data_IF_671721248868
#
_entry.id   IF_671721248868
#
_cell.length_a   1.000
_cell.length_b   1.000
_cell.length_c   1.000
_cell.angle_alpha   90.00
_cell.angle_beta   90.00
_cell.angle_gamma   90.00
#
_symmetry.space_group_name_H-M   'P 1'
#
loop_
_entity.id
_entity.type
_entity.pdbx_description
1 polymer ?
#
# COMPACT_ATOMS: atom_id res chain seq x y z
N UNK A 1 9.67 21.49 -7.85
CA UNK A 1 9.94 20.30 -7.91
C UNK A 1 11.61 20.26 -7.74
N UNK A 2 11.39 20.56 -6.40
CA UNK A 2 12.52 20.62 -5.27
C UNK A 2 12.54 19.81 -4.34
N UNK A 3 11.23 19.49 -3.72
CA UNK A 3 11.66 18.48 -2.23
C UNK A 3 11.60 17.01 -2.95
N UNK A 4 11.12 16.51 -3.63
CA UNK A 4 11.31 15.25 -3.68
C UNK A 4 12.88 13.97 -3.98
N UNK A 5 13.24 14.86 -4.14
CA UNK A 5 14.63 13.58 -4.42
C UNK A 5 15.85 14.32 -2.70
N UNK A 6 15.47 15.23 -1.95
CA UNK A 6 16.40 15.35 -0.97
C UNK A 6 15.52 14.53 -0.05
N UNK A 7 14.72 13.79 0.02
CA UNK A 7 13.76 12.83 1.32
C UNK A 7 15.01 11.34 0.68
N UNK A 8 14.90 10.96 -0.46
CA UNK A 8 15.54 9.65 -0.73
C UNK A 8 17.05 10.00 -0.86
N UNK A 9 17.50 11.07 -0.55
CA UNK A 9 19.11 10.98 -0.37
C UNK A 9 19.10 10.95 0.76
N UNK A 10 18.26 11.83 1.64
CA UNK A 10 18.36 11.77 2.89
C UNK A 10 18.21 10.60 3.81
N UNK A 11 17.41 9.71 3.53
CA UNK A 11 17.03 8.32 3.86
C UNK A 11 18.61 7.06 3.45
N UNK A 12 19.46 7.83 2.72
CA UNK A 12 20.73 6.71 2.48
C UNK A 12 21.87 7.26 3.15
N UNK A 13 21.75 8.59 3.90
CA UNK A 13 22.70 8.98 4.21
C UNK A 13 22.34 8.50 5.88
N UNK A 14 21.23 8.49 6.73
CA UNK A 14 21.22 8.17 7.85
C UNK A 14 21.37 6.50 8.16
N UNK A 15 21.58 5.64 7.07
CA UNK A 15 22.02 4.36 7.04
C UNK A 15 23.46 4.03 7.40
N UNK A 16 24.19 5.06 7.15
CA UNK A 16 25.72 5.09 7.05
C UNK A 16 25.99 5.00 8.51
N UNK A 17 25.20 6.04 9.68
CA UNK A 17 25.41 6.27 10.90
C UNK A 17 24.95 5.48 11.79
N UNK A 18 23.79 4.68 11.19
CA UNK A 18 23.61 3.36 12.47
C UNK A 18 24.51 2.25 12.53
N UNK A 19 25.69 1.76 12.28
CA UNK A 19 26.50 0.84 12.00
C UNK A 19 27.70 1.23 13.03
N UNK A 20 27.72 2.48 13.41
CA UNK A 20 28.86 2.56 14.20
C UNK A 20 28.47 2.54 15.84
N UNK A 21 28.66 1.26 16.42
CA UNK A 21 28.49 1.09 18.08
C UNK A 21 29.39 1.70 18.81
N UNK A 22 29.05 2.88 19.65
CA UNK A 22 30.62 3.23 20.91
C UNK A 22 30.36 1.85 21.15
N UNK A 23 31.56 1.40 21.86
CA UNK A 23 32.40 0.58 22.34
C UNK A 23 32.20 0.70 23.92
N UNK A 24 31.20 0.57 24.67
CA UNK A 24 31.37 0.31 26.10
C UNK A 24 32.45 -0.40 27.09
N UNK A 25 33.42 0.30 27.47
CA UNK A 25 34.24 -0.63 28.17
C UNK A 25 33.44 -1.07 29.66
N UNK A 26 33.63 -2.52 29.61
CA UNK A 26 32.98 -2.83 30.96
C UNK A 26 34.46 -3.10 31.85
N UNK A 27 34.86 -1.89 33.06
CA UNK A 27 35.55 -2.43 34.33
C UNK A 27 35.10 -3.03 35.26
N UNK A 28 35.71 -4.66 34.87
CA UNK A 28 35.74 -5.69 36.32
C UNK A 28 36.07 -5.13 37.19
N UNK A 29 36.23 -4.58 38.21
CA UNK A 29 36.49 -4.77 39.89
C UNK A 29 36.75 -5.73 40.49
N UNK A 30 37.78 -6.68 40.53
CA UNK A 30 38.10 -8.13 41.61
C UNK A 30 38.13 -7.05 43.15
N UNK A 31 37.47 -8.08 44.08
CA UNK A 31 37.69 -7.68 45.52
C UNK A 31 37.99 -9.38 46.03
N UNK A 32 38.69 -9.06 46.98
CA UNK A 32 38.86 -10.34 47.57
C UNK A 32 37.96 -11.37 48.63
N UNK A 33 38.15 -12.60 48.94
CA UNK A 33 37.63 -13.62 49.47
C UNK A 33 38.44 -12.89 50.98
N UNK A 34 37.08 -13.34 52.02
CA UNK A 34 37.64 -13.40 53.69
C UNK A 34 36.47 -13.77 54.59
N UNK A 35 36.47 -14.83 55.06
CA UNK A 35 35.68 -15.91 55.61
C UNK A 35 35.87 -15.90 57.71
N UNK A 36 34.65 -15.75 58.12
CA UNK A 36 34.53 -16.34 59.42
C UNK A 36 34.62 -15.64 60.16
N UNK A 37 33.80 -14.82 61.73
CA UNK A 37 32.35 -16.46 62.15
C UNK A 37 31.30 -15.65 62.49
N UNK A 38 30.03 -16.84 62.43
CA UNK A 38 29.29 -16.18 63.41
C UNK A 38 29.50 -16.60 64.90
N UNK A 39 28.66 -15.19 65.57
CA UNK A 39 28.12 -15.66 67.26
C UNK A 39 26.70 -15.52 67.51
N UNK A 40 26.49 -16.03 68.63
CA UNK A 40 24.95 -16.32 68.94
C UNK A 40 25.33 -15.86 70.46
N UNK A 41 24.52 -14.96 70.72
CA UNK A 41 24.11 -14.38 72.14
C UNK A 41 22.92 -13.68 71.78
N UNK A 42 22.11 -14.50 73.57
CA UNK A 42 20.80 -13.60 73.82
C UNK A 42 20.40 -12.54 74.78
N UNK A 43 19.84 -11.69 74.60
CA UNK A 43 19.19 -10.98 75.67
C UNK A 43 18.10 -10.36 75.23
N UNK A 44 17.11 -10.79 76.25
CA UNK A 44 15.66 -10.10 76.35
C UNK A 44 15.86 -8.45 76.71
N UNK A 45 15.14 -7.46 76.02
CA UNK A 45 13.84 -7.35 76.91
C UNK A 45 13.34 -5.71 76.24
N UNK A 46 12.30 -5.71 76.07
CA UNK A 46 11.44 -4.17 76.45
C UNK A 46 10.95 -4.11 75.21
N UNK A 47 10.08 -4.10 74.91
CA UNK A 47 9.36 -3.06 73.89
C UNK A 47 9.57 -1.35 73.59
N UNK A 48 9.71 -1.65 72.26
CA UNK A 48 9.38 -0.67 71.15
C UNK A 48 8.29 -0.72 70.12
N UNK A 49 7.12 -1.19 70.65
CA UNK A 49 6.09 -0.74 69.40
C UNK A 49 6.14 0.54 69.02
N UNK A 50 7.03 0.86 68.28
CA UNK A 50 6.98 2.25 67.64
C UNK A 50 6.08 1.94 66.28
N UNK A 51 4.92 2.04 66.88
CA UNK A 51 3.94 2.62 65.86
C UNK A 51 4.35 2.93 64.75
N UNK A 52 4.40 2.80 63.73
CA UNK A 52 4.43 3.75 62.61
C UNK A 52 3.66 4.49 62.22
N UNK A 53 3.40 5.43 62.12
CA UNK A 53 2.44 6.90 61.77
C UNK A 53 2.05 6.68 60.29
N UNK A 54 2.40 5.51 59.89
CA UNK A 54 1.99 5.08 58.20
C UNK A 54 0.86 4.50 58.52
N UNK A 55 -0.46 3.84 59.38
CA UNK A 55 -1.31 3.03 59.17
C UNK A 55 -2.78 3.87 59.65
N UNK A 56 -2.36 5.48 60.10
CA UNK A 56 -3.86 6.35 59.78
C UNK A 56 -3.42 7.27 59.01
N UNK A 57 -3.81 7.01 57.39
CA UNK A 57 -4.51 7.58 56.50
C UNK A 57 -5.98 7.17 56.59
N UNK A 58 -6.86 7.61 57.06
CA UNK A 58 -8.38 7.84 57.29
C UNK A 58 -8.24 7.72 55.40
N UNK A 59 -9.66 6.30 55.10
CA UNK A 59 -9.80 6.06 53.75
C UNK A 59 -10.59 7.44 52.89
N UNK A 60 -10.52 8.75 53.97
CA UNK A 60 -11.19 9.71 53.24
C UNK A 60 -10.63 10.48 52.28
N UNK A 61 -11.23 10.98 50.85
CA UNK A 61 -10.97 12.07 50.53
C UNK A 61 -9.69 12.20 49.01
N UNK A 62 -9.41 11.19 49.04
CA UNK A 62 -8.84 10.76 47.65
C UNK A 62 -10.13 10.88 46.75
N UNK A 63 -10.28 12.46 46.36
CA UNK A 63 -11.82 12.32 45.24
C UNK A 63 -10.77 11.56 44.16
N UNK A 64 -11.47 10.80 43.81
CA UNK A 64 -11.58 9.98 42.70
C UNK A 64 -11.96 10.83 41.88
N UNK A 65 -11.16 11.87 41.00
CA UNK A 65 -11.53 12.45 39.70
C UNK A 65 -11.84 12.15 38.67
N UNK A 66 -13.25 11.93 38.92
CA UNK A 66 -14.39 10.96 37.73
C UNK A 66 -13.67 11.59 36.46
N UNK A 67 -13.07 10.77 35.98
CA UNK A 67 -12.63 11.29 34.44
C UNK A 67 -13.68 11.79 33.26
N UNK A 68 -12.96 12.96 32.69
CA UNK A 68 -14.20 13.31 32.03
C UNK A 68 -14.68 12.81 30.79
N UNK A 69 -15.67 13.13 30.25
CA UNK A 69 -16.57 12.31 29.14
C UNK A 69 -15.47 11.93 27.89
N UNK A 70 -14.51 13.18 27.71
CA UNK A 70 -13.69 12.88 26.81
C UNK A 70 -12.46 11.89 27.15
N UNK A 71 -12.14 12.25 28.16
CA UNK A 71 -11.11 10.90 28.67
C UNK A 71 -11.32 9.46 28.49
N UNK A 72 -12.46 9.49 28.99
CA UNK A 72 -13.41 7.82 28.60
C UNK A 72 -13.24 7.48 27.24
N UNK A 73 -14.15 8.78 26.36
CA UNK A 73 -13.97 8.41 25.29
C UNK A 73 -12.52 8.14 24.51
N UNK A 74 -11.76 8.74 25.11
CA UNK A 74 -10.33 8.71 24.54
C UNK A 74 -9.26 7.52 24.78
N UNK A 75 -9.59 7.14 25.93
CA UNK A 75 -8.85 5.84 26.40
C UNK A 75 -9.42 4.62 25.65
N UNK A 76 -11.10 4.59 25.27
CA UNK A 76 -11.83 3.72 24.70
C UNK A 76 -11.19 3.52 23.19
N UNK A 77 -11.28 4.44 22.45
CA UNK A 77 -10.34 4.57 21.12
C UNK A 77 -9.23 3.98 20.99
N UNK A 78 -8.34 4.16 22.34
CA UNK A 78 -6.68 3.82 21.74
C UNK A 78 -6.44 2.50 22.87
N UNK A 79 -7.81 1.90 22.93
CA UNK A 79 -8.25 0.65 23.89
C UNK A 79 -7.09 -0.12 22.66
N UNK A 80 -6.27 -1.31 23.18
CA UNK A 80 -5.57 -1.76 22.68
C UNK A 80 -6.58 -3.35 23.17
N UNK A 81 -7.66 -3.27 24.25
CA UNK A 81 -8.30 -4.49 24.34
C UNK A 81 -9.34 -4.21 23.65
N UNK A 82 -9.82 -3.60 22.40
CA UNK A 82 -10.40 -3.55 21.26
C UNK A 82 -10.22 -4.72 20.43
N UNK A 83 -11.17 -5.68 19.91
CA UNK A 83 -10.93 -6.89 18.76
C UNK A 83 -10.34 -6.16 17.61
N UNK A 84 -10.85 -5.51 17.30
CA UNK A 84 -10.62 -4.39 16.21
C UNK A 84 -10.04 -3.26 16.77
N UNK A 85 -8.58 -3.07 16.56
CA UNK A 85 -8.30 -1.16 17.42
C UNK A 85 -8.75 -0.59 16.30
N UNK A 86 -9.64 0.64 17.16
CA UNK A 86 -10.00 1.96 16.61
C UNK A 86 -8.63 3.01 16.40
N UNK A 87 -7.83 3.56 17.16
CA UNK A 87 -7.29 4.56 17.27
C UNK A 87 -7.88 5.99 16.42
N UNK A 88 -6.91 7.16 16.60
CA UNK A 88 -7.44 8.25 16.19
C UNK A 88 -7.59 8.60 15.01
N UNK A 89 -6.59 7.45 13.89
CA UNK A 89 -6.95 7.01 12.49
C UNK A 89 -8.23 6.62 11.69
N UNK A 90 -8.59 5.69 12.90
CA UNK A 90 -9.91 4.71 13.18
C UNK A 90 -11.35 5.40 12.84
N UNK A 91 -11.14 6.72 13.44
CA UNK A 91 -12.23 7.54 13.78
C UNK A 91 -12.32 8.23 11.98
N UNK A 92 -11.47 8.25 11.26
CA UNK A 92 -11.33 8.83 9.60
C UNK A 92 -11.59 7.17 8.77
N UNK A 93 -10.80 6.58 9.02
CA UNK A 93 -10.92 5.13 8.07
C UNK A 93 -12.12 4.40 8.06
N UNK A 94 -12.80 3.77 9.52
CA UNK A 94 -13.92 3.01 9.44
C UNK A 94 -15.07 4.30 8.09
N UNK A 95 -15.88 5.13 8.72
CA UNK A 95 -16.39 6.50 7.85
C UNK A 95 -16.25 6.10 6.43
N UNK A 96 -15.14 6.65 6.33
CA UNK A 96 -14.54 6.58 4.90
C UNK A 96 -14.74 4.99 4.08
N UNK A 97 -14.12 4.26 5.03
CA UNK A 97 -13.82 2.80 4.03
C UNK A 97 -15.40 2.07 3.89
N UNK A 98 -16.25 2.35 4.91
CA UNK A 98 -17.42 1.91 4.82
C UNK A 98 -18.76 2.80 3.95
N UNK A 99 -18.19 4.25 3.42
CA UNK A 99 -18.98 4.96 2.43
C UNK A 99 -18.48 4.21 0.94
N UNK A 100 -17.39 4.12 0.75
CA UNK A 100 -16.51 4.49 -0.79
C UNK A 100 -17.16 2.55 -0.90
N UNK A 101 -17.14 1.30 0.17
CA UNK A 101 -17.24 0.20 0.04
C UNK A 101 -18.90 -0.22 0.04
N UNK A 102 -20.02 0.20 0.35
CA UNK A 102 -21.34 0.76 0.34
C UNK A 102 -21.45 1.22 -0.96
N UNK A 103 -21.10 2.26 -1.68
CA UNK A 103 -21.58 2.93 -2.42
C UNK A 103 -20.76 2.16 -4.32
N UNK A 104 -19.56 1.41 -3.82
CA UNK A 104 -19.12 0.66 -4.70
C UNK A 104 -20.00 -0.78 -5.24
N UNK A 105 -20.53 -1.53 -4.30
CA UNK A 105 -21.22 -2.81 -3.97
C UNK A 105 -22.77 -2.30 -5.28
N UNK A 106 -23.10 -0.95 -4.56
CA UNK A 106 -24.33 -0.61 -4.81
C UNK A 106 -24.07 -0.36 -6.07
N UNK A 107 -23.00 0.59 -6.60
CA UNK A 107 -23.01 0.62 -8.21
C UNK A 107 -22.62 -0.22 -9.15
N UNK A 108 -21.60 -1.04 -8.42
CA UNK A 108 -21.23 -2.36 -9.57
C UNK A 108 -22.11 -2.89 -9.43
N UNK A 109 -23.64 -3.38 -8.79
CA UNK A 109 -24.57 -4.10 -9.30
C UNK A 109 -25.70 -3.40 -10.23
N UNK A 110 -26.10 -2.24 -9.63
CA UNK A 110 -26.86 -1.27 -10.29
C UNK A 110 -27.24 -0.02 -10.70
N UNK A 111 -25.68 0.81 -10.79
CA UNK A 111 -25.67 1.63 -11.60
C UNK A 111 -26.02 1.61 -13.09
N UNK A 112 -26.68 2.60 -13.44
CA UNK A 112 -27.03 2.83 -14.64
C UNK A 112 -25.65 3.37 -15.29
N UNK A 113 -25.90 3.14 -17.29
CA UNK A 113 -24.71 3.66 -17.88
C UNK A 113 -24.00 5.28 -17.59
N UNK A 114 -23.34 5.44 -17.88
CA UNK A 114 -22.18 6.66 -17.48
C UNK A 114 -21.56 7.05 -18.86
N UNK A 115 -21.56 8.38 -19.19
CA UNK A 115 -20.78 8.87 -20.00
C UNK A 115 -19.50 9.57 -19.55
N UNK A 116 -18.63 8.63 -19.91
CA UNK A 116 -17.19 8.54 -19.40
C UNK A 116 -16.70 9.56 -19.96
N UNK A 117 -16.71 9.81 -21.74
CA UNK A 117 -16.19 10.55 -22.48
C UNK A 117 -16.56 11.86 -22.39
N UNK A 118 -18.11 12.07 -21.83
CA UNK A 118 -18.31 13.54 -21.84
C UNK A 118 -19.07 13.80 -23.71
N UNK A 119 -19.44 12.47 -24.53
CA UNK A 119 -19.69 12.39 -26.06
C UNK A 119 -21.15 12.36 -25.80
N UNK A 120 -21.72 12.28 -25.02
CA UNK A 120 -23.07 11.39 -24.95
C UNK A 120 -22.84 9.69 -25.30
N UNK A 121 -22.24 9.21 -25.13
CA UNK A 121 -21.95 7.69 -25.64
C UNK A 121 -22.33 6.87 -23.85
N UNK A 122 -22.96 6.58 -23.82
CA UNK A 122 -23.56 6.07 -22.00
C UNK A 122 -22.43 4.70 -21.94
N UNK A 123 -21.76 4.02 -21.29
CA UNK A 123 -20.98 2.73 -20.97
C UNK A 123 -21.75 2.08 -20.02
N UNK A 124 -22.28 1.32 -20.33
CA UNK A 124 -23.00 0.12 -19.20
C UNK A 124 -21.93 -0.78 -18.30
N UNK A 125 -21.62 -0.27 -16.94
CA UNK A 125 -20.66 -0.75 -16.34
C UNK A 125 -21.30 -2.23 -15.09
N UNK A 126 -22.57 -1.76 -14.82
CA UNK A 126 -23.05 -2.59 -13.90
C UNK A 126 -23.87 -3.98 -14.38
N UNK A 127 -23.78 -5.27 -13.52
CA UNK A 127 -24.54 -6.36 -13.53
C UNK A 127 -25.54 -6.39 -13.86
N UNK A 128 -26.80 -4.78 -13.80
CA UNK A 128 -27.81 -5.78 -14.06
C UNK A 128 -28.20 -4.60 -15.44
N UNK A 129 -27.29 -4.15 -15.80
CA UNK A 129 -27.09 -3.64 -16.94
C UNK A 129 -26.37 -4.70 -17.86
N UNK A 130 -26.06 -5.85 -18.10
CA UNK A 130 -25.91 -6.70 -19.11
C UNK A 130 -24.53 -7.52 -18.84
N UNK A 131 -23.85 -6.67 -17.65
CA UNK A 131 -22.11 -7.05 -17.37
C UNK A 131 -22.38 -8.36 -16.39
N UNK A 132 -20.81 -9.10 -16.72
CA UNK A 132 -20.60 -10.05 -15.88
C UNK A 132 -19.63 -9.62 -14.48
N UNK A 133 -18.64 -10.27 -14.26
CA UNK A 133 -17.85 -9.87 -13.04
C UNK A 133 -16.96 -9.77 -13.43
N UNK A 134 -16.38 -10.21 -14.82
CA UNK A 134 -15.07 -9.94 -15.54
C UNK A 134 -15.19 -8.13 -16.46
N UNK A 135 -16.68 -7.96 -17.23
CA UNK A 135 -16.80 -6.75 -17.67
C UNK A 135 -17.55 -5.67 -16.65
N UNK A 136 -18.02 -6.21 -15.80
CA UNK A 136 -18.40 -5.40 -14.81
C UNK A 136 -17.55 -4.04 -14.41
N UNK A 137 -17.47 -2.75 -14.03
CA UNK A 137 -17.09 -1.67 -13.41
C UNK A 137 -18.11 -0.85 -12.64
N UNK A 138 -17.36 -0.02 -12.11
CA UNK A 138 -17.90 1.03 -11.51
C UNK A 138 -16.91 2.54 -12.49
N UNK A 139 -17.85 2.92 -13.52
CA UNK A 139 -17.12 3.52 -14.68
C UNK A 139 -16.61 5.28 -13.90
N UNK A 140 -15.71 5.48 -14.73
CA UNK A 140 -15.40 6.93 -14.03
C UNK A 140 -15.54 7.79 -14.46
N UNK A 141 -16.30 9.34 -13.98
CA UNK A 141 -16.63 10.17 -14.17
C UNK A 141 -16.54 11.24 -15.58
N UNK A 142 -17.47 11.42 -16.04
CA UNK A 142 -17.16 12.20 -17.18
C UNK A 142 -15.93 12.89 -17.51
N UNK A 143 -15.55 12.55 -18.88
CA UNK A 143 -14.50 13.88 -18.90
C UNK A 143 -14.96 15.33 -19.25
N UNK A 144 -16.53 15.83 -19.85
CA UNK A 144 -17.02 17.28 -19.26
C UNK A 144 -17.02 17.63 -18.02
N UNK A 145 -16.64 16.69 -16.92
CA UNK A 145 -16.70 17.33 -15.58
C UNK A 145 -15.20 17.74 -15.28
N UNK A 146 -14.25 17.03 -15.97
CA UNK A 146 -12.65 17.03 -16.12
C UNK A 146 -12.27 16.74 -14.53
N UNK A 147 -11.71 17.40 -13.71
CA UNK A 147 -11.18 17.75 -12.64
C UNK A 147 -12.18 18.26 -11.56
N UNK A 148 -13.13 18.79 -11.62
CA UNK A 148 -14.12 19.17 -10.89
C UNK A 148 -14.62 18.20 -10.04
N UNK A 149 -14.51 18.74 -8.56
CA UNK A 149 -15.05 18.01 -7.49
C UNK A 149 -16.77 17.88 -7.96
N UNK A 150 -17.13 16.73 -7.76
CA UNK A 150 -18.75 16.32 -8.41
C UNK A 150 -19.17 15.94 -7.43
N UNK A 151 -19.67 16.28 -6.18
CA UNK A 151 -20.37 15.69 -5.04
C UNK A 151 -21.75 15.54 -5.56
N UNK A 152 -22.82 14.76 -4.66
CA UNK A 152 -23.95 14.70 -4.73
C UNK A 152 -25.07 15.93 -5.49
N UNK A 153 -24.18 17.21 -4.01
CA UNK A 153 -25.10 17.62 -4.04
C UNK A 153 -24.89 18.82 -5.06
N UNK A 154 -23.92 18.89 -5.91
CA UNK A 154 -23.58 19.67 -7.44
C UNK A 154 -24.28 19.47 -8.70
N UNK A 155 -25.02 17.96 -8.60
CA UNK A 155 -25.83 17.92 -9.15
C UNK A 155 -27.50 17.78 -8.97
N UNK A 156 -28.54 18.34 -10.28
CA UNK A 156 -29.62 18.57 -9.91
C UNK A 156 -30.45 17.45 -9.57
N UNK A 157 -30.26 16.15 -9.78
CA UNK A 157 -30.44 14.90 -9.39
C UNK A 157 -29.65 14.05 -9.12
N UNK A 158 -30.27 12.38 -8.02
CA UNK A 158 -29.79 11.32 -8.79
C UNK A 158 -29.94 11.33 -9.74
N UNK A 159 -30.31 11.05 -10.37
CA UNK A 159 -29.88 10.75 -12.40
C UNK A 159 -29.06 11.13 -12.91
N UNK A 160 -28.93 12.77 -12.82
CA UNK A 160 -28.37 12.88 -13.49
C UNK A 160 -26.63 13.17 -12.65
N UNK A 161 -26.67 12.77 -11.39
CA UNK A 161 -25.04 12.14 -10.44
C UNK A 161 -24.69 11.04 -11.28
N UNK A 162 -25.62 9.98 -11.51
CA UNK A 162 -25.55 8.44 -11.58
C UNK A 162 -24.78 8.37 -12.87
N UNK A 163 -25.37 9.23 -14.24
CA UNK A 163 -25.26 9.39 -15.49
C UNK A 163 -24.06 9.91 -15.74
N UNK A 164 -23.01 10.99 -15.10
CA UNK A 164 -22.22 11.48 -14.87
C UNK A 164 -21.15 10.70 -14.50
N UNK A 165 -21.35 9.92 -13.87
CA UNK A 165 -20.09 9.06 -12.97
C UNK A 165 -19.85 9.31 -11.75
N UNK A 166 -20.86 10.01 -11.07
CA UNK A 166 -20.63 10.43 -9.66
C UNK A 166 -19.91 9.62 -8.45
N UNK A 167 -20.68 8.14 -9.04
CA UNK A 167 -20.23 7.21 -7.73
C UNK A 167 -18.65 7.07 -7.78
N UNK A 168 -18.10 7.06 -8.66
CA UNK A 168 -16.51 6.74 -9.16
C UNK A 168 -15.59 7.88 -8.26
N UNK A 169 -16.03 9.19 -8.59
CA UNK A 169 -15.46 10.66 -7.46
C UNK A 169 -15.09 9.74 -6.04
N UNK A 170 -17.03 9.53 -5.65
CA UNK A 170 -17.38 9.03 -4.37
C UNK A 170 -16.25 8.54 -3.81
N UNK A 171 -16.07 6.81 -4.44
CA UNK A 171 -15.79 5.62 -4.14
C UNK A 171 -14.11 6.03 -4.01
N UNK A 172 -13.52 6.60 -4.93
CA UNK A 172 -11.84 6.57 -5.07
C UNK A 172 -11.25 8.07 -3.60
N UNK A 173 -11.93 9.00 -4.08
CA UNK A 173 -11.74 9.65 -2.94
C UNK A 173 -11.68 9.22 -1.58
N UNK A 174 -13.01 8.63 -0.72
CA UNK A 174 -13.10 7.80 0.17
C UNK A 174 -12.71 7.03 0.30
N UNK A 175 -12.22 5.79 -0.51
CA UNK A 175 -11.17 5.21 -0.36
C UNK A 175 -9.65 5.22 -0.41
N UNK A 176 -9.07 6.77 -1.06
CA UNK A 176 -7.86 6.93 -0.88
C UNK A 176 -7.62 7.65 0.75
N UNK A 177 -8.69 8.33 1.21
CA UNK A 177 -8.32 8.91 2.99
C UNK A 177 -8.61 8.02 3.55
N UNK A 178 -9.38 6.75 3.40
CA UNK A 178 -9.44 5.69 4.32
C UNK A 178 -8.23 4.67 4.41
N UNK A 179 -7.21 4.35 2.73
CA UNK A 179 -6.06 3.63 3.16
C UNK A 179 -4.90 4.30 3.30
N UNK A 180 -4.43 5.87 3.56
CA UNK A 180 -4.30 6.42 4.10
C UNK A 180 -4.35 6.34 5.64
N UNK A 181 -5.29 6.67 6.15
CA UNK A 181 -5.98 6.53 7.78
C UNK A 181 -5.63 5.13 8.04
N UNK A 182 -5.50 3.89 7.15
CA UNK A 182 -5.12 2.98 7.54
C UNK A 182 -3.72 2.54 7.86
N UNK A 183 -3.27 2.69 6.84
CA UNK A 183 -1.54 3.13 6.99
C UNK A 183 -1.40 4.07 8.22
N UNK A 184 -1.41 5.09 8.52
CA UNK A 184 -1.80 6.01 10.02
C UNK A 184 -1.88 4.91 11.02
N UNK A 185 -2.93 4.12 11.34
CA UNK A 185 -3.45 3.35 11.80
C UNK A 185 -2.76 2.28 12.52
N UNK A 186 -1.69 1.61 11.20
CA UNK A 186 -0.76 0.44 11.68
C UNK A 186 0.25 1.35 12.21
N UNK A 187 1.02 2.32 11.93
CA UNK A 187 1.77 3.40 12.72
C UNK A 187 1.21 3.48 14.29
N UNK A 188 0.20 3.83 14.47
CA UNK A 188 -0.45 4.27 15.73
C UNK A 188 -0.49 3.22 16.33
N UNK A 189 -0.96 2.06 15.95
CA UNK A 189 -1.22 0.41 16.78
C UNK A 189 0.47 -0.19 16.90
N UNK A 190 1.17 -0.14 16.15
CA UNK A 190 2.82 -0.52 16.41
C UNK A 190 3.61 0.37 17.75
N UNK A 191 2.89 2.02 17.81
CA UNK A 191 3.41 2.31 18.92
C UNK A 191 2.92 2.05 20.11
N UNK A 192 1.57 1.63 20.14
CA UNK A 192 0.77 1.00 21.36
C UNK A 192 0.90 -0.15 21.64
N UNK A 193 1.79 -0.78 21.28
CA UNK A 193 2.57 -2.76 21.37
C UNK A 193 3.88 -2.29 21.55
N UNK A 194 4.47 -0.79 21.37
CA UNK A 194 5.87 -1.03 21.69
C UNK A 194 6.47 -1.69 20.44
N UNK A 195 6.04 -2.05 19.24
CA UNK A 195 6.77 -2.48 18.36
C UNK A 195 7.86 -1.59 17.45
N UNK A 196 8.71 -2.12 16.21
CA UNK A 196 9.06 -1.89 15.36
C UNK A 196 8.08 -0.81 14.64
N UNK A 197 8.38 0.89 14.66
CA UNK A 197 7.75 1.48 13.13
C UNK A 197 7.53 1.78 12.23
N UNK A 198 7.86 0.41 11.36
CA UNK A 198 7.87 -0.29 9.68
C UNK A 198 7.49 -0.55 9.33
N UNK A 199 5.84 -0.99 9.76
CA UNK A 199 5.04 -1.90 8.80
C UNK A 199 4.18 -0.93 8.28
N UNK A 200 4.06 -0.15 8.34
CA UNK A 200 3.32 1.07 7.57
C UNK A 200 4.04 1.60 5.99
N UNK A 201 5.42 1.87 6.69
CA UNK A 201 6.34 2.23 5.58
C UNK A 201 6.09 1.15 4.21
N UNK A 202 6.15 -0.30 4.67
CA UNK A 202 5.46 -1.15 3.81
C UNK A 202 4.54 -0.81 3.04
N UNK A 203 3.38 -0.51 3.83
CA UNK A 203 2.13 -0.38 3.14
C UNK A 203 1.93 0.76 2.70
N UNK A 204 2.91 2.07 2.47
CA UNK A 204 3.14 2.88 2.00
C UNK A 204 2.85 2.55 0.40
N UNK A 205 3.89 1.65 -0.05
CA UNK A 205 3.94 0.87 -1.42
C UNK A 205 2.72 1.07 -2.33
N UNK A 206 1.91 0.13 -1.78
CA UNK A 206 0.52 0.14 -2.61
C UNK A 206 -0.71 1.45 -2.06
N UNK A 207 -0.73 1.81 -1.26
CA UNK A 207 -1.13 3.15 -1.08
C UNK A 207 -0.32 4.13 -2.31
N UNK A 208 0.68 4.69 -2.58
CA UNK A 208 1.25 4.86 -3.35
C UNK A 208 0.75 4.62 -5.01
N UNK A 209 0.89 3.41 -5.18
CA UNK A 209 0.22 2.96 -6.59
C UNK A 209 -0.75 3.35 -6.69
N UNK A 210 -2.15 2.88 -5.88
CA UNK A 210 -3.42 3.54 -5.83
C UNK A 210 -3.53 4.80 -6.17
N UNK A 211 -2.90 5.66 -5.12
CA UNK A 211 -2.60 7.72 -5.68
C UNK A 211 -2.02 7.44 -7.07
N UNK A 212 -1.08 7.07 -7.55
CA UNK A 212 -0.59 7.31 -8.64
C UNK A 212 -1.76 6.94 -10.19
N UNK A 213 -2.48 5.69 -9.71
CA UNK A 213 -3.87 5.46 -10.69
C UNK A 213 -4.99 6.02 -11.30
N UNK A 214 -5.09 6.65 -9.92
CA UNK A 214 -6.78 7.15 -9.25
C UNK A 214 -6.67 8.72 -8.85
N UNK A 215 -5.61 9.64 -8.88
CA UNK A 215 -5.42 10.69 -8.45
C UNK A 215 -4.53 11.78 -9.04
N UNK A 216 -3.04 10.91 -9.41
CA UNK A 216 -2.27 11.80 -9.48
C UNK A 216 -2.26 11.48 -10.94
N UNK A 217 -2.49 10.36 -12.11
CA UNK A 217 -2.76 9.97 -13.48
C UNK A 217 -4.13 11.12 -14.00
N UNK A 218 -5.00 11.17 -13.67
CA UNK A 218 -6.27 11.86 -13.73
C UNK A 218 -5.94 13.55 -13.56
N UNK A 219 -5.35 13.89 -12.40
CA UNK A 219 -4.44 15.72 -12.32
C UNK A 219 -3.40 16.18 -13.68
N UNK A 220 -2.68 15.06 -13.97
CA UNK A 220 -1.53 15.04 -14.82
C UNK A 220 -2.69 15.16 -16.73
N UNK A 221 -3.52 14.43 -16.71
CA UNK A 221 -4.17 14.07 -18.07
C UNK A 221 -5.45 15.38 -17.74
N UNK A 222 -5.83 16.07 -16.82
CA UNK A 222 -7.07 16.81 -16.66
C UNK A 222 -8.31 16.35 -16.52
N UNK A 223 -8.58 15.06 -16.20
CA UNK A 223 -9.83 14.67 -16.26
C UNK A 223 -9.63 13.24 -15.00
N UNK A 224 -10.87 13.15 -14.41
CA UNK A 224 -11.24 11.50 -13.66
C UNK A 224 -11.21 10.58 -14.75
N UNK A 225 -12.17 11.08 -16.04
CA UNK A 225 -12.42 9.96 -17.08
C UNK A 225 -11.13 9.02 -17.10
N UNK A 226 -9.99 9.40 -17.05
CA UNK A 226 -8.76 9.06 -17.67
C UNK A 226 -8.02 7.93 -16.26
N UNK A 227 -8.59 7.97 -14.98
CA UNK A 227 -8.40 7.08 -14.05
C UNK A 227 -8.84 5.96 -14.24
N UNK A 228 -8.05 4.74 -13.66
CA UNK A 228 -8.45 3.35 -13.84
C UNK A 228 -9.55 2.95 -13.26
N UNK A 229 -10.82 2.89 -14.29
CA UNK A 229 -11.83 2.46 -14.23
C UNK A 229 -11.77 1.23 -12.86
N UNK A 230 -13.09 1.03 -11.69
CA UNK A 230 -13.17 -0.09 -10.97
C UNK A 230 -13.52 -1.31 -11.04
N UNK A 231 -12.97 -1.91 -11.87
CA UNK A 231 -13.23 -3.24 -12.95
C UNK A 231 -12.26 -4.02 -13.40
N UNK A 232 -12.33 -4.93 -13.65
CA UNK A 232 -11.85 -6.14 -14.41
C UNK A 232 -11.05 -5.91 -15.64
N UNK A 233 -12.11 -5.58 -16.85
CA UNK A 233 -11.61 -5.67 -18.24
C UNK A 233 -11.12 -3.73 -18.19
N UNK A 234 -12.14 -2.96 -17.35
CA UNK A 234 -11.80 -1.84 -17.26
C UNK A 234 -10.04 -1.48 -16.87
N UNK A 235 -9.51 -1.88 -16.47
CA UNK A 235 -8.25 -2.27 -15.61
C UNK A 235 -6.98 -2.47 -17.20
N UNK A 236 -8.12 -3.15 -17.65
CA UNK A 236 -7.03 -3.80 -19.25
C UNK A 236 -7.28 -2.89 -19.91
N UNK A 237 -8.33 -2.20 -20.48
CA UNK A 237 -8.36 -0.47 -21.18
C UNK A 237 -7.57 0.22 -20.65
N UNK A 238 -7.23 0.37 -19.28
CA UNK A 238 -6.57 1.40 -18.91
C UNK A 238 -5.27 1.01 -19.37
N UNK A 239 -4.64 0.32 -18.92
CA UNK A 239 -3.60 -0.31 -19.49
C UNK A 239 -2.94 -0.53 -20.58
N UNK A 240 -3.59 -0.81 -21.57
CA UNK A 240 -3.90 -0.60 -23.12
C UNK A 240 -3.65 0.58 -23.59
N UNK A 241 -4.81 1.68 -23.34
CA UNK A 241 -4.65 2.73 -23.49
C UNK A 241 -3.33 3.66 -22.81
N UNK A 242 -2.89 3.70 -21.87
CA UNK A 242 -1.58 3.92 -21.27
C UNK A 242 -0.22 3.71 -22.11
N UNK A 243 -0.37 2.29 -22.54
CA UNK A 243 0.73 1.48 -23.33
C UNK A 243 1.10 2.42 -24.40
N UNK A 244 -0.41 2.96 -25.24
CA UNK A 244 -0.31 3.58 -26.57
C UNK A 244 0.34 4.85 -26.33
N UNK A 245 -0.36 5.81 -25.33
CA UNK A 245 0.01 6.92 -24.91
C UNK A 245 1.22 7.12 -24.21
N UNK A 246 2.22 6.38 -23.90
CA UNK A 246 2.88 6.76 -22.65
C UNK A 246 3.92 5.60 -23.18
N UNK A 247 4.15 4.68 -24.03
CA UNK A 247 5.06 3.32 -24.12
C UNK A 247 5.36 2.81 -22.74
N UNK A 248 4.45 2.05 -22.33
CA UNK A 248 4.91 2.45 -20.51
C UNK A 248 6.03 1.07 -20.13
N UNK A 249 6.05 0.30 -21.20
CA UNK A 249 6.68 -1.38 -21.56
C UNK A 249 8.53 -0.46 -21.48
N UNK A 250 8.37 0.45 -22.14
CA UNK A 250 10.00 1.08 -22.53
C UNK A 250 10.22 2.19 -21.48
N UNK A 251 9.76 2.42 -19.88
CA UNK A 251 9.88 2.70 -19.03
C UNK A 251 10.56 2.37 -18.07
N UNK A 252 11.82 2.68 -17.34
CA UNK A 252 12.43 2.09 -16.59
C UNK A 252 11.89 1.86 -15.44
N UNK A 253 11.07 2.58 -14.66
CA UNK A 253 10.41 2.48 -13.48
C UNK A 253 9.40 1.15 -13.20
N UNK A 254 8.90 1.26 -14.95
CA UNK A 254 7.80 0.17 -14.88
C UNK A 254 8.89 -1.43 -15.12
N UNK A 255 9.78 -1.26 -15.57
CA UNK A 255 10.72 -2.57 -15.51
C UNK A 255 11.21 -3.11 -14.63
N UNK A 256 11.75 -2.06 -13.92
CA UNK A 256 12.03 -2.03 -12.12
C UNK A 256 10.74 -3.16 -11.30
N UNK A 257 9.43 -2.30 -11.71
CA UNK A 257 9.01 -2.78 -10.69
C UNK A 257 8.05 -3.86 -11.15
N UNK A 258 8.07 -4.53 -12.71
CA UNK A 258 8.34 -5.82 -13.10
C UNK A 258 9.12 -6.63 -12.28
N UNK A 259 10.56 -6.19 -12.39
CA UNK A 259 11.79 -7.25 -11.63
C UNK A 259 11.16 -7.63 -10.37
N UNK A 260 10.55 -6.30 -9.33
CA UNK A 260 10.42 -6.26 -8.36
C UNK A 260 9.31 -7.25 -8.03
N UNK A 261 8.10 -7.31 -8.80
CA UNK A 261 7.07 -8.48 -8.57
C UNK A 261 7.58 -9.46 -8.24
N UNK A 262 8.28 -10.12 -9.58
CA UNK A 262 8.60 -11.53 -10.36
C UNK A 262 9.77 -12.01 -8.92
N UNK A 263 10.56 -11.20 -9.10
CA UNK A 263 11.51 -11.58 -7.45
C UNK A 263 10.83 -12.04 -6.70
N UNK A 264 9.83 -10.77 -5.79
CA UNK A 264 9.06 -11.32 -4.73
C UNK A 264 8.65 -12.60 -4.86
N UNK A 265 7.62 -12.88 -5.87
CA UNK A 265 7.10 -14.09 -5.88
C UNK A 265 7.76 -15.45 -5.93
N UNK A 266 9.41 -15.04 -6.40
CA UNK A 266 10.08 -16.38 -6.45
C UNK A 266 10.85 -16.46 -5.07
N UNK A 267 10.91 -15.04 -4.06
CA UNK A 267 11.57 -15.12 -3.11
C UNK A 267 10.55 -15.36 -2.17
N UNK A 268 9.35 -15.30 -1.77
CA UNK A 268 8.09 -16.12 -1.29
C UNK A 268 8.86 -17.45 -1.60
N UNK A 269 8.34 -18.11 -2.75
CA UNK A 269 8.13 -19.29 -2.86
C UNK A 269 9.60 -20.13 -2.50
N UNK A 270 10.94 -19.43 -2.68
CA UNK A 270 12.12 -19.72 -2.07
C UNK A 270 12.12 -19.97 -0.77
N UNK A 271 11.60 -18.46 -0.09
CA UNK A 271 11.88 -18.39 1.49
C UNK A 271 10.39 -20.03 2.02
N UNK A 272 9.70 -20.10 1.52
CA UNK A 272 8.36 -20.89 2.30
C UNK A 272 9.02 -22.13 2.06
N UNK A 273 9.77 -22.87 0.97
CA UNK A 273 10.10 -24.01 0.60
C UNK A 273 11.46 -24.45 1.52
N UNK A 274 12.36 -23.16 1.43
CA UNK A 274 13.03 -23.40 2.56
C UNK A 274 13.35 -23.94 3.82
N UNK A 275 11.95 -22.72 4.09
CA UNK A 275 11.44 -23.24 6.05
C UNK A 275 11.29 -23.99 5.96
N UNK A 276 10.04 -24.84 4.86
CA UNK A 276 9.33 -25.78 5.24
C UNK A 276 10.15 -27.45 4.85
N UNK A 277 11.63 -27.19 4.00
CA UNK A 277 11.97 -28.19 3.85
C UNK A 277 12.75 -28.62 4.71
N UNK A 278 13.63 -27.88 6.09
CA UNK A 278 14.06 -27.55 7.73
C UNK A 278 13.42 -27.40 8.70
N UNK A 279 11.96 -27.98 8.78
CA UNK A 279 10.94 -28.00 9.87
C UNK A 279 11.86 -28.77 10.87
N UNK A 280 12.16 -29.28 12.00
CA UNK A 280 12.15 -30.05 13.36
C UNK A 280 11.23 -31.03 13.40
N UNK A 281 11.41 -32.30 13.58
CA UNK A 281 10.70 -33.28 13.18
C UNK A 281 9.87 -33.06 14.71
N UNK A 282 8.56 -33.21 14.99
CA UNK A 282 7.73 -32.84 16.37
C UNK A 282 6.58 -33.97 16.24
N UNK A 283 6.14 -34.09 15.13
CA UNK A 283 5.02 -34.82 14.54
C UNK A 283 5.38 -36.57 14.15
N UNK A 284 4.29 -37.39 14.02
CA UNK A 284 4.29 -38.42 13.51
C UNK A 284 4.09 -38.13 11.78
N UNK A 285 4.12 -39.57 11.17
CA UNK A 285 3.33 -39.48 10.23
C UNK A 285 1.94 -39.03 9.23
N UNK A 286 1.52 -39.71 10.11
CA UNK A 286 -0.34 -40.12 10.29
C UNK A 286 -1.16 -38.28 10.85
N UNK A 287 0.04 -37.38 11.04
CA UNK A 287 -0.66 -35.96 11.47
C UNK A 287 -0.07 -34.96 10.16
N UNK A 288 -0.80 -33.90 10.55
CA UNK A 288 -0.14 -32.84 9.84
C UNK A 288 1.01 -32.11 10.55
N UNK A 289 2.67 -31.68 10.17
CA UNK A 289 3.91 -30.89 10.37
C UNK A 289 3.42 -29.90 11.27
N UNK A 290 2.31 -29.47 10.53
CA UNK A 290 1.76 -28.15 11.57
C UNK A 290 1.44 -28.15 12.94
N UNK A 291 1.14 -28.99 13.39
CA UNK A 291 0.73 -29.78 14.79
C UNK A 291 1.94 -29.85 15.71
N UNK A 292 3.24 -29.71 15.16
CA UNK A 292 4.46 -29.74 15.76
C UNK A 292 4.86 -28.20 16.60
N UNK A 293 4.46 -27.00 15.41
CA UNK A 293 4.13 -25.76 16.44
C UNK A 293 3.45 -25.68 17.26
N UNK A 294 4.01 -24.96 18.31
CA UNK A 294 3.10 -24.20 19.31
C UNK A 294 2.79 -22.82 19.37
N UNK A 295 1.76 -22.10 19.19
CA UNK A 295 1.49 -20.69 18.87
C UNK A 295 2.54 -20.08 20.75
N UNK A 296 3.60 -19.18 20.67
CA UNK A 296 3.89 -18.64 21.15
C UNK A 296 5.33 -19.19 21.97
N UNK A 297 5.61 -20.45 21.11
CA UNK A 297 7.06 -21.34 22.10
C UNK A 297 7.90 -20.24 21.54
N UNK A 298 9.16 -20.27 22.48
CA UNK A 298 10.29 -19.74 22.58
C UNK A 298 11.30 -20.55 21.31
N UNK A 299 11.48 -21.77 20.91
CA UNK A 299 12.36 -22.39 20.02
C UNK A 299 11.75 -22.15 18.79
N UNK A 300 13.35 -22.03 17.61
CA UNK A 300 12.57 -21.79 16.34
C UNK A 300 12.15 -23.43 15.90
N UNK A 301 10.99 -23.38 15.12
CA UNK A 301 10.74 -24.39 14.27
C UNK A 301 11.39 -25.13 13.18
N UNK A 302 12.82 -24.23 13.05
CA UNK A 302 13.21 -25.30 11.84
C UNK A 302 14.80 -24.83 11.97
N UNK A 303 15.67 -25.71 11.37
CA UNK A 303 16.93 -25.40 11.82
C UNK A 303 17.59 -24.59 10.32
N UNK A 304 17.73 -22.85 10.37
CA UNK A 304 18.33 -22.10 9.43
C UNK A 304 19.60 -22.96 9.18
N UNK A 305 20.54 -23.25 9.97
CA UNK A 305 21.90 -23.72 9.11
C UNK A 305 21.67 -24.86 8.10
N UNK A 306 20.78 -25.71 8.62
CA UNK A 306 20.42 -26.65 7.83
C UNK A 306 20.37 -26.32 6.23
N UNK A 307 19.10 -25.24 6.20
CA UNK A 307 18.65 -24.25 5.26
C UNK A 307 19.71 -23.65 4.25
N UNK A 308 20.33 -22.93 5.28
CA UNK A 308 21.65 -21.71 4.52
C UNK A 308 22.74 -23.00 3.88
N UNK A 309 22.87 -24.21 4.93
CA UNK A 309 23.55 -25.24 4.09
C UNK A 309 23.52 -25.97 2.69
N UNK A 310 22.08 -25.77 2.61
CA UNK A 310 21.14 -26.52 1.39
C UNK A 310 21.33 -25.54 0.32
N UNK A 311 21.27 -24.28 0.72
CA UNK A 311 21.03 -23.16 -0.56
C UNK A 311 22.67 -22.58 -0.79
N UNK A 312 22.86 -22.44 0.08
CA UNK A 312 24.81 -22.13 0.23
C UNK A 312 25.55 -22.82 -0.72
N UNK A 313 25.26 -24.76 -1.03
CA UNK A 313 25.92 -25.37 -2.11
C UNK A 313 24.69 -25.82 -3.38
N UNK A 314 23.99 -25.03 -3.50
CA UNK A 314 23.09 -25.04 -4.70
C UNK A 314 23.16 -23.74 -5.13
N UNK A 315 23.52 -22.41 -4.89
CA UNK A 315 24.26 -21.08 -5.34
C UNK A 315 25.49 -20.99 -5.99
N UNK A 316 26.03 -20.56 -4.28
CA UNK A 316 27.36 -20.51 -3.93
C UNK A 316 27.39 -20.11 -2.64
N UNK A 317 28.07 -19.91 -1.67
CA UNK A 317 27.76 -19.83 -0.06
C UNK A 317 27.56 -18.04 0.33
N UNK A 318 28.14 -17.33 -0.70
CA UNK A 318 28.05 -15.71 -0.46
C UNK A 318 26.36 -15.45 -0.38
N UNK A 319 25.64 -16.28 -1.70
CA UNK A 319 24.73 -15.43 -1.95
C UNK A 319 23.71 -16.01 -1.05
N UNK A 320 23.84 -17.15 0.41
CA UNK A 320 22.63 -17.61 1.21
C UNK A 320 22.86 -16.85 2.39
N UNK A 321 21.98 -16.59 2.93
CA UNK A 321 21.68 -15.59 3.99
C UNK A 321 22.00 -16.10 5.26
N UNK A 322 22.83 -15.86 6.17
CA UNK A 322 23.05 -16.91 7.57
C UNK A 322 22.36 -16.08 8.50
N UNK A 323 21.93 -14.68 8.30
CA UNK A 323 21.24 -13.94 9.20
C UNK A 323 19.90 -13.42 8.71
N UNK A 324 18.95 -14.28 9.67
CA UNK A 324 17.73 -14.05 9.67
C UNK A 324 16.97 -12.92 9.38
N UNK A 325 17.67 -11.98 9.91
CA UNK A 325 17.32 -10.47 10.35
C UNK A 325 17.20 -9.61 8.91
N UNK A 326 18.35 -10.34 8.64
CA UNK A 326 18.97 -9.42 6.84
C UNK A 326 17.78 -10.04 6.22
N UNK A 327 17.80 -11.89 5.93
CA UNK A 327 17.06 -12.29 4.46
C UNK A 327 15.38 -11.44 4.73
N UNK A 328 14.91 -11.21 6.01
CA UNK A 328 13.50 -11.00 6.31
C UNK A 328 13.26 -9.03 5.58
N UNK A 329 14.26 -8.61 6.19
CA UNK A 329 14.84 -7.32 5.78
C UNK A 329 14.86 -7.09 4.44
N UNK A 330 15.07 -7.95 3.57
CA UNK A 330 15.39 -8.00 1.82
C UNK A 330 13.85 -8.47 1.60
N UNK A 331 13.08 -9.35 1.86
CA UNK A 331 12.20 -9.96 1.39
C UNK A 331 11.23 -8.54 1.53
N UNK A 332 11.11 -8.05 2.57
CA UNK A 332 10.59 -6.36 2.78
C UNK A 332 10.91 -5.48 1.76
N UNK A 333 12.32 -5.43 1.54
CA UNK A 333 12.75 -4.39 0.70
C UNK A 333 12.19 -4.54 -0.51
N UNK A 334 12.58 -5.40 -1.11
CA UNK A 334 12.52 -5.54 -2.59
C UNK A 334 11.60 -5.85 -3.28
N UNK A 335 10.29 -5.99 -2.47
CA UNK A 335 9.08 -5.75 -3.62
C UNK A 335 8.28 -3.85 -3.15
N UNK A 336 8.69 -3.22 -2.01
CA UNK A 336 8.45 -2.42 -1.75
C UNK A 336 8.89 -1.39 -2.63
N UNK A 337 10.45 -1.48 -2.85
CA UNK A 337 11.01 -0.67 -3.49
C UNK A 337 10.53 -0.14 -4.58
N UNK A 338 10.73 -1.86 -5.35
CA UNK A 338 10.28 -2.09 -6.75
C UNK A 338 8.87 -0.90 -7.38
N UNK A 339 7.91 -1.34 -6.07
CA UNK A 339 6.00 -0.84 -6.29
C UNK A 339 6.53 0.75 -5.97
N UNK A 340 7.21 1.15 -5.26
CA UNK A 340 7.53 2.61 -4.84
C UNK A 340 7.87 3.26 -6.20
N UNK A 341 8.99 2.22 -7.07
CA UNK A 341 9.24 2.77 -8.56
C UNK A 341 8.10 2.74 -9.45
N UNK A 342 7.35 1.65 -9.61
CA UNK A 342 6.16 1.59 -10.33
C UNK A 342 5.27 2.92 -9.86
N UNK A 343 5.12 3.19 -9.17
CA UNK A 343 4.32 4.58 -8.65
C UNK A 343 4.57 5.53 -8.80
N UNK A 344 5.55 6.07 -9.21
CA UNK A 344 6.74 7.20 -9.78
C UNK A 344 6.42 6.93 -11.05
N UNK A 345 6.68 5.92 -11.74
CA UNK A 345 6.54 6.05 -13.21
C UNK A 345 5.39 6.15 -13.62
N UNK A 346 4.05 5.97 -12.90
CA UNK A 346 2.71 6.29 -13.25
C UNK A 346 2.82 7.39 -12.81
N UNK A 347 3.09 8.06 -11.83
CA UNK A 347 2.91 9.75 -11.44
C UNK A 347 4.06 10.65 -12.09
N UNK A 348 5.06 9.97 -13.00
CA UNK A 348 6.06 10.80 -14.04
C UNK A 348 5.38 10.44 -15.59
N UNK A 349 5.14 9.54 -15.72
CA UNK A 349 3.84 9.66 -17.18
C UNK A 349 2.53 10.36 -17.35
N UNK A 350 1.66 10.40 -15.67
CA UNK A 350 0.66 11.98 -15.83
C UNK A 350 1.11 12.80 -16.38
N UNK A 351 2.81 13.31 -16.49
CA UNK A 351 3.09 14.57 -16.74
C UNK A 351 3.45 14.46 -18.02
N UNK A 352 3.24 13.61 -18.94
CA UNK A 352 3.87 13.62 -20.38
C UNK A 352 5.57 12.92 -20.15
N UNK A 353 6.05 12.51 -19.44
CA UNK A 353 7.43 12.16 -19.42
C UNK A 353 7.73 10.58 -19.81
N UNK A 354 7.68 9.97 -21.11
CA UNK A 354 7.07 8.72 -21.05
C UNK A 354 8.59 8.09 -21.43
N UNK A 355 7.98 6.33 -21.59
CA UNK A 355 9.39 5.66 -21.91
C UNK A 355 9.77 6.08 -22.94
N UNK A 356 11.06 5.22 -23.35
CA UNK A 356 12.64 5.37 -23.85
C UNK A 356 11.57 5.66 -25.18
N UNK A 357 11.93 6.64 -26.42
CA UNK A 357 11.57 6.54 -27.61
C UNK A 357 12.76 6.05 -28.74
N UNK A 358 12.97 4.94 -29.27
CA UNK A 358 13.87 4.64 -30.24
C UNK A 358 13.39 3.87 -31.82
N UNK A 359 12.00 4.66 -31.73
CA UNK A 359 11.64 4.97 -33.16
C UNK A 359 12.72 5.15 -34.28
N UNK A 360 13.20 4.12 -35.49
CA UNK A 360 13.86 4.86 -36.30
C UNK A 360 15.19 4.91 -35.84
N UNK A 361 15.64 4.58 -34.89
CA UNK A 361 17.08 4.82 -34.38
C UNK A 361 18.26 4.53 -35.18
N UNK A 362 17.78 2.97 -35.80
CA UNK A 362 19.15 2.44 -36.66
C UNK A 362 18.89 2.92 -38.17
N UNK A 363 19.93 3.03 -38.67
CA UNK A 363 19.61 3.85 -40.65
C UNK A 363 21.24 3.03 -41.08
N UNK A 364 20.86 3.11 -42.05
CA UNK A 364 22.14 2.62 -43.07
C UNK A 364 22.95 3.29 -43.40
N UNK A 365 23.96 3.17 -43.96
CA UNK A 365 24.84 4.21 -44.93
C UNK A 365 24.27 4.81 -46.02
N UNK A 366 22.88 4.62 -46.26
CA UNK A 366 21.77 5.31 -47.26
C UNK A 366 21.32 6.35 -46.85
N UNK A 367 20.66 6.05 -45.46
CA UNK A 367 19.95 7.24 -44.88
C UNK A 367 18.85 6.08 -44.67
N UNK A 368 18.62 4.89 -45.27
CA UNK A 368 17.26 4.16 -44.73
C UNK A 368 17.04 3.43 -43.12
N UNK A 369 16.45 3.36 -42.85
CA UNK A 369 15.58 3.19 -41.85
C UNK A 369 15.59 1.25 -41.53
N UNK A 370 16.80 1.02 -40.38
CA UNK A 370 16.22 -0.38 -40.32
C UNK A 370 15.41 -0.47 -38.67
N UNK A 371 14.29 -0.83 -39.28
CA UNK A 371 13.30 -1.86 -38.15
C UNK A 371 14.39 -2.49 -36.93
N UNK A 372 13.51 -1.90 -35.71
CA UNK A 372 14.01 -3.03 -34.90
C UNK A 372 12.98 -3.62 -34.03
N UNK A 373 12.79 -3.91 -33.02
CA UNK A 373 11.86 -4.57 -31.99
C UNK A 373 11.01 -2.96 -31.58
N UNK A 374 11.85 -2.14 -31.29
CA UNK A 374 11.14 -0.75 -30.99
C UNK A 374 9.85 -0.63 -31.72
N UNK A 375 10.42 -0.36 -33.50
CA UNK A 375 10.03 0.19 -33.92
C UNK A 375 8.32 -1.27 -34.40
N UNK A 376 8.33 -2.21 -34.10
CA UNK A 376 7.27 -3.27 -33.89
C UNK A 376 6.39 -2.76 -32.69
N UNK A 377 7.33 -2.67 -31.67
CA UNK A 377 6.07 -1.95 -30.63
C UNK A 377 5.10 -1.16 -30.59
N UNK A 378 5.92 0.11 -31.69
CA UNK A 378 5.46 1.26 -31.73
C UNK A 378 4.07 0.95 -33.62
N UNK A 379 4.28 -0.12 -33.80
CA UNK A 379 3.03 -0.26 -34.80
C UNK A 379 2.30 -1.01 -34.06
N UNK A 380 2.07 -1.84 -33.12
CA UNK A 380 1.45 -2.30 -32.15
C UNK A 380 0.76 -0.64 -31.52
N UNK A 381 1.45 -0.02 -30.53
CA UNK A 381 0.94 1.38 -30.12
C UNK A 381 0.08 2.34 -30.86
N UNK A 382 -0.06 2.26 -32.01
CA UNK A 382 -0.33 3.34 -33.39
C UNK A 382 -1.86 2.46 -33.15
N UNK A 383 -1.72 1.55 -33.12
CA UNK A 383 -2.92 0.41 -33.68
C UNK A 383 -3.94 0.12 -32.43
N UNK A 384 -3.51 1.04 -31.63
CA UNK A 384 -4.20 1.11 -30.31
C UNK A 384 -4.56 2.51 -30.35
N UNK A 385 -3.64 3.36 -30.68
CA UNK A 385 -3.90 4.74 -30.82
C UNK A 385 -4.75 4.88 -31.56
N UNK A 386 -4.88 4.26 -32.84
CA UNK A 386 -6.20 5.10 -33.45
C UNK A 386 -7.43 4.46 -33.82
N UNK A 387 -7.79 3.28 -32.94
CA UNK A 387 -8.79 2.72 -32.45
C UNK A 387 -9.41 2.94 -30.91
N UNK A 388 -8.64 3.50 -29.84
CA UNK A 388 -9.05 4.48 -28.94
C UNK A 388 -9.99 5.21 -29.03
N UNK A 389 -11.09 5.45 -28.18
CA UNK A 389 -12.12 6.61 -27.80
C UNK A 389 -12.55 7.03 -29.62
N UNK A 390 -12.68 6.00 -30.14
CA UNK A 390 -12.78 6.38 -31.85
C UNK A 390 -13.45 7.51 -32.11
N UNK A 391 -14.57 7.90 -31.24
CA UNK A 391 -15.77 8.63 -31.29
C UNK A 391 -15.62 10.58 -30.51
N UNK A 392 -14.47 10.41 -30.02
CA UNK A 392 -14.21 11.68 -29.02
C UNK A 392 -13.49 12.27 -30.13
N UNK A 393 -12.27 11.95 -30.56
CA UNK A 393 -11.41 12.89 -31.38
C UNK A 393 -11.59 13.36 -32.68
N UNK A 394 -11.54 15.01 -32.88
CA UNK A 394 -12.08 15.67 -33.80
C UNK A 394 -11.21 16.68 -34.65
N UNK A 395 -9.28 16.82 -33.88
CA UNK A 395 -8.18 16.72 -33.99
C UNK A 395 -7.53 15.66 -34.71
N UNK A 396 -6.48 16.11 -35.41
CA UNK A 396 -5.24 14.91 -35.46
C UNK A 396 -4.08 14.78 -34.66
N UNK A 397 -4.11 15.71 -33.22
CA UNK A 397 -3.27 15.43 -32.32
C UNK A 397 -4.50 14.67 -31.35
N UNK A 398 -4.03 14.14 -30.47
CA UNK A 398 -4.48 14.12 -29.24
C UNK A 398 -3.50 14.30 -28.37
N UNK A 399 -4.17 16.04 -27.86
CA UNK A 399 -3.43 16.71 -26.66
C UNK A 399 -4.54 16.61 -25.35
N UNK A 400 -4.20 16.76 -24.30
CA UNK A 400 -5.35 16.58 -23.53
C UNK A 400 -5.51 17.75 -22.83
N UNK A 401 -5.14 18.71 -23.66
CA UNK A 401 -5.76 20.33 -23.53
C UNK A 401 -7.09 20.68 -25.02
N UNK A 402 -8.32 20.92 -24.45
CA UNK A 402 -9.27 21.45 -25.25
C UNK A 402 -9.90 22.32 -24.32
N UNK A 403 -11.07 22.84 -25.57
CA UNK A 403 -12.28 23.94 -25.02
C UNK A 403 -12.99 22.85 -24.20
N UNK A 404 -13.88 23.70 -22.86
CA UNK A 404 -14.77 22.68 -22.19
C UNK A 404 -15.69 22.44 -22.71
N UNK A 405 -16.14 21.39 -22.68
CA UNK A 405 -17.47 20.79 -23.13
C UNK A 405 -18.49 20.91 -21.42
N UNK A 406 -19.63 20.89 -22.15
CA UNK A 406 -20.56 21.04 -21.19
C UNK A 406 -21.70 19.91 -20.97
N UNK A 407 -21.31 20.11 -19.66
CA UNK A 407 -21.86 18.82 -18.48
C UNK A 407 -23.07 18.44 -19.27
N UNK A 408 -23.26 16.98 -19.13
CA UNK A 408 -25.26 16.55 -19.04
C UNK A 408 -26.31 17.28 -18.17
N UNK A 409 -27.48 18.03 -18.26
CA UNK A 409 -27.72 17.98 -17.28
C UNK A 409 -28.98 17.18 -17.09
N UNK A 410 -29.70 16.13 -18.03
CA UNK A 410 -30.50 14.61 -18.51
C UNK A 410 -30.12 14.03 -18.83
N UNK A 411 -30.24 12.93 -18.13
CA UNK A 411 -29.59 11.48 -18.95
C UNK A 411 -30.80 11.11 -19.66
N UNK A 412 -30.55 10.64 -21.00
CA UNK A 412 -31.46 10.22 -22.03
C UNK A 412 -31.99 8.81 -21.47
N UNK A 413 -33.82 9.07 -21.95
CA UNK A 413 -34.22 7.49 -21.88
C UNK A 413 -33.59 6.08 -22.58
N UNK A 414 -33.26 5.69 -21.64
CA UNK A 414 -33.23 4.02 -21.69
C UNK A 414 -34.25 3.49 -22.45
N UNK A 415 -34.46 3.00 -23.01
CA UNK A 415 -35.51 2.03 -23.92
C UNK A 415 -34.95 0.43 -23.49
N UNK A 416 -35.78 0.02 -22.41
CA UNK A 416 -35.53 -0.87 -22.19
C UNK A 416 -36.10 -2.14 -22.97
#
# INVERSE_FOLDING_TARGET
>A
MKFSFSIVLALAALQAEAFTTPVRSSSIQRSALGFIPKDLSTTESILDVKMNAATLMPDSLAKKEEKSTWEKFSNWITSTDNRLYIGWFGTLMFPTLLAATACFITAFIAAPPVDIDGIREPVAGSLLYGNNIISGAVVPSSNAIGMHLYPMWEAASIDEWLYNGGPYQLIVLHFLLGVASYMGREWELSYRLGMRPWIFTAFSAPVAAATAVFLTYPIGQGSFSDGMPLGISGTFNFMLVFQAEHNILMHPFHMAGVAAVFGASLFSAMHGSLVTSSLIRETTENESTNAGYKFGQEEETYNIVAAHGYFGRLIFQYASFNNSRALHFFLAAWPVVGIWLTAMGISTMAFNLNGFNFNQSVVDSQGRVINTWADIINRADLGIEVMHERNAHNFPLDLASGDMIPVAMEAPSVSA
#
